data_IF_354780294282
#
_entry.id   IF_354780294282
#
_cell.length_a   1.000
_cell.length_b   1.000
_cell.length_c   1.000
_cell.angle_alpha   90.00
_cell.angle_beta   90.00
_cell.angle_gamma   90.00
#
_symmetry.space_group_name_H-M   'P 1'
#
loop_
_entity.id
_entity.type
_entity.pdbx_description
1 polymer ?
#
# COMPACT_ATOMS: atom_id res chain seq x y z
N UNK A 1 38.03 23.24 26.60
CA UNK A 1 37.75 24.11 26.33
C UNK A 1 36.10 24.77 26.94
N UNK A 2 36.32 25.40 28.18
CA UNK A 2 35.01 25.64 28.57
C UNK A 2 34.19 26.83 27.90
N UNK A 3 32.92 27.40 27.77
CA UNK A 3 32.01 28.43 27.87
C UNK A 3 31.07 28.26 27.61
N UNK A 4 30.42 28.86 28.24
CA UNK A 4 28.69 29.45 28.74
C UNK A 4 27.40 28.70 27.99
N UNK A 5 26.99 29.09 28.84
CA UNK A 5 25.39 29.02 28.68
C UNK A 5 24.67 30.03 28.68
N UNK A 6 23.60 30.37 28.05
CA UNK A 6 22.70 31.52 28.37
C UNK A 6 21.05 31.08 27.75
N UNK A 7 19.91 30.50 28.59
CA UNK A 7 19.05 31.31 30.13
C UNK A 7 18.27 32.31 28.95
N UNK A 8 16.81 32.08 29.01
CA UNK A 8 15.48 33.31 29.16
C UNK A 8 14.73 32.69 27.34
N UNK A 9 13.60 33.05 27.43
CA UNK A 9 12.59 34.07 28.67
C UNK A 9 11.36 32.67 28.59
N UNK A 10 10.36 33.03 29.86
CA UNK A 10 9.07 32.75 30.21
C UNK A 10 8.11 33.58 29.29
N UNK A 11 7.02 33.20 29.05
CA UNK A 11 5.98 33.62 28.46
C UNK A 11 4.28 33.85 29.29
N UNK A 12 3.84 34.54 29.73
CA UNK A 12 2.56 34.87 31.05
C UNK A 12 1.94 34.06 30.18
N UNK A 13 0.69 34.03 31.10
CA UNK A 13 -0.82 33.63 31.02
C UNK A 13 -1.36 35.20 31.02
N UNK A 14 -2.54 35.01 30.43
CA UNK A 14 -3.97 36.02 30.40
C UNK A 14 -5.50 34.86 30.78
N UNK A 15 -5.25 34.90 32.06
CA UNK A 15 -6.69 34.69 32.20
C UNK A 15 -7.95 35.68 31.72
N UNK A 16 -8.78 35.35 30.96
CA UNK A 16 -9.93 36.39 30.56
C UNK A 16 -11.22 35.67 30.90
N UNK A 17 -11.83 35.66 32.19
CA UNK A 17 -13.23 35.71 32.46
C UNK A 17 -13.88 36.59 32.72
N UNK A 18 -14.93 37.04 31.59
CA UNK A 18 -16.29 37.45 30.88
C UNK A 18 -17.62 36.93 31.69
N UNK A 19 -17.72 37.85 32.72
CA UNK A 19 -19.13 37.45 33.58
C UNK A 19 -20.35 38.32 32.75
N UNK A 20 -20.97 37.59 32.01
CA UNK A 20 -22.13 38.46 31.68
C UNK A 20 -23.61 38.37 32.68
N UNK A 21 -23.61 39.40 32.90
CA UNK A 21 -24.70 39.61 34.23
C UNK A 21 -25.96 39.57 33.16
N UNK A 22 -27.25 38.88 33.73
CA UNK A 22 -28.51 38.74 33.47
C UNK A 22 -29.41 39.83 32.84
N UNK A 23 -30.25 39.18 31.95
CA UNK A 23 -31.23 40.20 30.98
C UNK A 23 -32.27 39.46 30.73
N UNK A 24 -33.81 39.67 31.96
CA UNK A 24 -34.89 38.76 31.02
C UNK A 24 -35.71 39.75 30.34
N UNK A 25 -36.07 38.87 29.24
CA UNK A 25 -36.77 39.61 28.15
C UNK A 25 -37.59 38.43 27.47
N UNK A 26 -38.34 38.80 27.83
CA UNK A 26 -40.09 38.39 27.14
C UNK A 26 -39.82 37.74 25.85
N UNK A 27 -40.86 36.45 26.23
CA UNK A 27 -41.44 35.39 25.21
C UNK A 27 -41.83 36.05 24.20
N UNK A 28 -41.36 35.47 22.94
CA UNK A 28 -41.99 35.67 21.69
C UNK A 28 -42.95 33.88 21.04
N UNK A 29 -43.02 33.76 20.93
CA UNK A 29 -43.59 32.59 20.28
C UNK A 29 -44.02 33.27 18.78
N UNK A 30 -43.22 32.40 17.91
CA UNK A 30 -43.60 32.27 16.53
C UNK A 30 -42.31 32.34 15.81
N UNK A 31 -42.33 30.95 15.27
CA UNK A 31 -42.16 30.87 13.91
C UNK A 31 -40.36 31.19 13.18
N UNK A 32 -39.49 30.29 14.16
CA UNK A 32 -38.19 30.44 13.88
C UNK A 32 -37.29 29.15 13.58
N UNK A 33 -38.07 28.43 14.50
CA UNK A 33 -37.23 26.88 14.76
C UNK A 33 -37.09 25.84 14.15
N UNK A 34 -37.70 25.59 12.47
CA UNK A 34 -37.52 24.83 11.13
C UNK A 34 -36.42 25.15 10.92
N UNK A 35 -35.89 26.08 10.36
CA UNK A 35 -34.90 26.75 9.51
C UNK A 35 -33.25 26.39 9.82
N UNK A 36 -33.40 26.74 11.28
CA UNK A 36 -32.33 26.38 12.16
C UNK A 36 -31.57 25.16 12.50
N UNK A 37 -32.64 24.30 12.58
CA UNK A 37 -32.45 22.40 13.18
C UNK A 37 -32.18 21.87 11.26
N UNK A 38 -32.66 22.65 10.14
CA UNK A 38 -32.58 21.90 9.15
C UNK A 38 -30.63 22.15 8.51
N UNK A 39 -30.14 23.34 8.89
CA UNK A 39 -28.94 23.96 8.49
C UNK A 39 -28.27 22.88 9.39
N UNK A 40 -28.67 22.41 11.08
CA UNK A 40 -27.55 21.93 11.60
C UNK A 40 -27.26 20.28 11.13
N UNK A 41 -27.95 19.74 10.59
CA UNK A 41 -28.21 18.77 10.12
C UNK A 41 -27.95 18.17 9.04
N UNK A 42 -27.60 19.22 8.07
CA UNK A 42 -26.90 19.27 6.74
C UNK A 42 -25.50 19.65 7.29
N UNK A 43 -25.03 20.28 7.85
CA UNK A 43 -23.56 20.70 8.53
C UNK A 43 -22.78 19.42 8.77
N UNK A 44 -23.86 18.65 9.99
CA UNK A 44 -23.39 17.50 9.94
C UNK A 44 -23.21 16.37 9.06
N UNK A 45 -24.09 15.95 8.73
CA UNK A 45 -23.83 15.27 7.13
C UNK A 45 -22.55 15.49 6.37
N UNK A 46 -22.29 16.78 6.00
CA UNK A 46 -21.36 16.67 4.98
C UNK A 46 -20.09 16.86 6.07
N UNK A 47 -19.90 16.85 7.64
CA UNK A 47 -18.71 16.47 8.16
C UNK A 47 -18.45 14.90 8.04
N UNK A 48 -19.58 14.36 8.44
CA UNK A 48 -19.56 13.21 8.27
C UNK A 48 -19.13 12.06 6.80
N UNK A 49 -19.35 13.07 5.81
CA UNK A 49 -18.62 12.56 4.55
C UNK A 49 -17.41 12.69 4.52
N UNK A 50 -17.24 13.89 4.83
CA UNK A 50 -15.58 14.27 4.81
C UNK A 50 -15.04 13.25 5.03
N UNK A 51 -15.29 13.20 6.50
CA UNK A 51 -14.45 12.56 7.53
C UNK A 51 -14.69 10.74 7.09
N UNK A 52 -15.79 10.25 6.52
CA UNK A 52 -15.26 9.03 5.42
C UNK A 52 -14.45 8.97 4.32
N UNK A 53 -14.60 9.89 3.33
CA UNK A 53 -13.76 9.87 2.83
C UNK A 53 -12.35 10.30 3.24
N UNK A 54 -11.67 10.80 4.47
CA UNK A 54 -10.31 11.12 5.54
C UNK A 54 -9.92 9.67 5.23
N UNK A 55 -10.81 8.65 6.14
CA UNK A 55 -10.59 7.95 6.58
C UNK A 55 -10.02 6.70 5.33
N UNK A 56 -10.94 7.03 4.02
CA UNK A 56 -10.69 6.00 2.93
C UNK A 56 -9.45 6.41 2.09
N UNK A 57 -9.20 7.71 1.90
CA UNK A 57 -7.90 8.49 1.58
C UNK A 57 -6.73 7.52 2.38
N UNK A 58 -6.76 7.63 3.92
CA UNK A 58 -5.80 7.07 4.67
C UNK A 58 -5.51 5.60 4.78
N UNK A 59 -6.09 5.01 4.45
CA UNK A 59 -6.54 3.49 4.50
C UNK A 59 -5.84 3.27 3.45
N UNK A 60 -6.17 3.94 1.99
CA UNK A 60 -4.68 3.51 1.03
C UNK A 60 -3.95 4.12 0.81
N UNK A 61 -3.44 5.21 1.61
CA UNK A 61 -1.94 5.55 1.53
C UNK A 61 -1.31 5.15 2.37
N UNK A 62 -1.81 4.25 3.66
CA UNK A 62 -1.15 3.39 4.72
C UNK A 62 -1.06 1.95 4.12
N UNK A 63 -1.97 1.44 3.37
CA UNK A 63 -1.53 0.02 2.67
C UNK A 63 -0.45 0.47 1.30
N UNK A 64 -0.72 1.27 0.56
CA UNK A 64 0.43 1.36 -0.39
C UNK A 64 1.82 1.90 0.32
N UNK A 65 1.88 2.66 1.46
CA UNK A 65 3.22 2.59 2.17
C UNK A 65 4.06 1.38 2.88
N UNK A 66 2.41 0.22 3.25
CA UNK A 66 3.07 -0.89 3.30
C UNK A 66 3.19 -2.12 2.13
N UNK A 67 2.20 -1.88 1.45
CA UNK A 67 2.62 -2.44 0.10
C UNK A 67 4.41 -2.31 -0.30
N UNK A 68 4.70 -0.87 -0.69
CA UNK A 68 5.97 -0.60 -1.06
C UNK A 68 6.85 -1.11 -0.01
N UNK A 69 7.03 -1.22 1.19
CA UNK A 69 8.28 -1.35 2.10
C UNK A 69 8.09 -3.39 2.00
N UNK A 70 7.10 -3.71 1.68
CA UNK A 70 7.21 -5.06 1.43
C UNK A 70 7.56 -5.87 0.42
N UNK A 71 7.38 -5.00 -1.02
CA UNK A 71 7.95 -5.19 -2.57
C UNK A 71 9.36 -4.67 -2.39
N UNK A 72 9.34 -3.90 -1.82
CA UNK A 72 10.90 -3.25 -1.61
C UNK A 72 11.70 -4.14 -0.88
N UNK A 73 11.56 -4.82 0.06
CA UNK A 73 11.92 -5.82 1.03
C UNK A 73 12.28 -7.18 0.20
N UNK A 74 11.11 -7.79 -0.46
CA UNK A 74 11.22 -9.04 -1.43
C UNK A 74 12.13 -8.57 -2.60
N UNK A 75 12.11 -7.47 -3.49
CA UNK A 75 13.14 -6.98 -4.30
C UNK A 75 14.75 -6.95 -3.89
N UNK A 76 14.63 -6.56 -2.80
CA UNK A 76 15.98 -6.67 -2.22
C UNK A 76 16.67 -8.14 -1.89
N UNK A 77 15.78 -8.90 -1.35
CA UNK A 77 16.33 -10.15 -1.57
C UNK A 77 16.15 -10.69 -2.96
N UNK A 78 16.13 -10.82 -3.67
CA UNK A 78 15.78 -11.29 -4.90
C UNK A 78 17.21 -10.88 -5.76
N UNK A 79 17.61 -9.50 -5.29
CA UNK A 79 18.63 -8.76 -6.06
C UNK A 79 19.92 -9.21 -5.53
N UNK A 80 19.93 -9.71 -3.94
CA UNK A 80 20.97 -10.21 -2.93
C UNK A 80 21.06 -11.59 -2.94
N UNK A 81 20.13 -12.64 -3.43
CA UNK A 81 20.02 -13.84 -3.12
C UNK A 81 19.23 -14.39 -4.50
N UNK A 82 19.72 -13.79 -5.76
CA UNK A 82 18.73 -14.70 -6.61
C UNK A 82 18.18 -15.96 -7.00
N UNK A 83 16.96 -16.43 -7.21
CA UNK A 83 16.73 -17.71 -7.01
C UNK A 83 17.88 -18.42 -8.29
N UNK A 84 18.27 -19.61 -8.06
CA UNK A 84 19.03 -20.47 -9.04
C UNK A 84 18.90 -20.04 -10.22
N UNK A 85 17.39 -20.23 -10.61
CA UNK A 85 16.73 -19.99 -12.34
C UNK A 85 16.89 -18.77 -12.73
N UNK A 86 16.80 -17.70 -12.29
CA UNK A 86 16.78 -16.43 -12.53
C UNK A 86 17.21 -15.87 -14.01
N UNK A 87 16.09 -15.72 -14.77
CA UNK A 87 16.58 -15.30 -16.32
C UNK A 87 17.84 -14.14 -16.65
N UNK A 88 17.60 -13.07 -15.69
CA UNK A 88 17.93 -11.70 -15.35
C UNK A 88 19.11 -11.64 -14.46
N UNK A 89 20.06 -11.04 -14.80
CA UNK A 89 21.50 -10.87 -13.94
C UNK A 89 20.82 -9.96 -12.84
N UNK A 90 21.29 -9.93 -11.60
CA UNK A 90 20.75 -9.23 -10.23
C UNK A 90 21.07 -7.68 -10.98
N UNK A 91 21.98 -6.98 -11.36
CA UNK A 91 22.14 -5.85 -12.21
C UNK A 91 21.14 -5.09 -12.32
N UNK A 92 20.54 -5.81 -13.39
CA UNK A 92 19.07 -5.42 -14.06
C UNK A 92 17.98 -5.62 -13.62
N UNK A 93 17.87 -6.34 -12.34
CA UNK A 93 16.64 -6.35 -11.67
C UNK A 93 16.99 -5.02 -10.47
N UNK A 94 18.29 -5.18 -10.43
CA UNK A 94 18.47 -3.74 -9.29
C UNK A 94 18.21 -1.91 -10.06
N UNK A 95 17.92 -2.07 -11.39
CA UNK A 95 17.88 -1.29 -12.05
C UNK A 95 16.34 -0.71 -12.48
N UNK A 96 15.88 -2.10 -12.20
CA UNK A 96 14.70 -1.96 -12.30
C UNK A 96 13.65 -1.66 -10.86
N UNK A 97 14.33 -2.21 -9.59
CA UNK A 97 13.84 -1.79 -8.78
C UNK A 97 14.33 -0.14 -8.41
N UNK A 98 15.52 0.32 -8.70
CA UNK A 98 15.81 1.78 -8.52
C UNK A 98 15.05 2.39 -9.12
N UNK A 99 14.59 2.41 -10.46
CA UNK A 99 13.33 3.41 -11.04
C UNK A 99 12.25 3.39 -10.41
N UNK A 100 11.91 2.22 -10.42
CA UNK A 100 10.34 1.97 -9.62
C UNK A 100 10.06 2.57 -8.49
N UNK A 101 11.01 2.30 -7.49
CA UNK A 101 11.00 2.49 -6.38
C UNK A 101 10.87 4.03 -5.73
N UNK A 102 11.75 5.08 -6.29
CA UNK A 102 11.49 6.31 -6.66
C UNK A 102 10.08 7.07 -6.41
N UNK A 103 9.50 6.39 -7.60
CA UNK A 103 8.16 6.25 -8.44
C UNK A 103 6.90 6.06 -6.90
N UNK A 104 7.31 4.72 -6.58
CA UNK A 104 6.47 3.94 -5.47
C UNK A 104 6.55 5.15 -4.61
N UNK A 105 7.57 5.80 -3.95
CA UNK A 105 7.86 6.71 -2.77
C UNK A 105 6.95 7.89 -2.43
N UNK A 106 7.53 8.93 -4.11
CA UNK A 106 6.62 9.56 -5.06
C UNK A 106 5.03 9.69 -4.99
N UNK A 107 4.28 8.52 -5.34
CA UNK A 107 3.28 7.91 -5.26
C UNK A 107 2.64 8.00 -3.69
N UNK A 108 3.21 7.74 -2.36
CA UNK A 108 3.11 7.42 -1.25
C UNK A 108 2.80 8.84 -0.78
N UNK A 109 3.57 9.87 -1.02
CA UNK A 109 4.05 10.73 -0.44
C UNK A 109 2.63 11.89 -1.04
N UNK A 110 2.16 11.62 -2.06
CA UNK A 110 1.40 12.69 -3.03
C UNK A 110 -0.40 12.19 -2.52
N UNK A 111 -0.28 11.02 -2.42
CA UNK A 111 -1.46 10.36 -1.49
C UNK A 111 -1.24 10.82 -0.25
N UNK A 112 -0.37 10.61 1.02
CA UNK A 112 -0.42 11.52 1.97
C UNK A 112 -0.57 12.86 1.96
N UNK A 113 -0.17 13.64 1.32
CA UNK A 113 -0.40 14.81 0.53
C UNK A 113 -1.76 15.17 0.38
N UNK A 114 -2.36 14.96 -0.16
CA UNK A 114 -3.97 14.71 -0.17
C UNK A 114 -4.59 13.93 0.68
N UNK A 115 -4.23 13.75 1.67
CA UNK A 115 -5.14 13.58 2.64
C UNK A 115 -5.42 14.82 3.53
N UNK A 116 -6.00 15.86 4.06
CA UNK A 116 -6.41 16.52 4.50
C UNK A 116 -6.54 16.34 5.63
N UNK A 117 -6.90 17.41 6.58
CA UNK A 117 -7.64 17.70 8.21
C UNK A 117 -8.48 16.61 8.61
N UNK A 118 -8.86 16.05 9.25
CA UNK A 118 -9.64 15.22 9.41
C UNK A 118 -10.33 15.98 10.51
N UNK A 119 -9.81 16.92 11.20
CA UNK A 119 -10.88 17.88 12.37
C UNK A 119 -10.62 16.65 13.73
N UNK A 120 -10.11 16.18 13.77
CA UNK A 120 -9.45 14.83 14.79
C UNK A 120 -8.06 15.03 15.06
N UNK A 121 -7.66 15.44 16.63
CA UNK A 121 -6.23 16.13 16.69
C UNK A 121 -5.56 14.48 16.91
N UNK A 122 -5.88 13.39 17.26
CA UNK A 122 -4.98 12.04 17.23
C UNK A 122 -4.88 11.68 15.80
N UNK A 123 -5.80 12.17 15.32
CA UNK A 123 -5.60 11.22 13.55
C UNK A 123 -4.62 11.87 12.92
N UNK A 124 -4.59 13.88 13.06
CA UNK A 124 -4.09 14.76 11.96
C UNK A 124 -2.61 14.36 12.57
N UNK A 125 -2.12 14.10 13.75
CA UNK A 125 -0.90 13.82 14.56
C UNK A 125 -0.30 12.31 13.82
N UNK A 126 -1.46 11.48 13.55
CA UNK A 126 -0.59 10.43 12.83
C UNK A 126 -0.13 10.36 11.41
N UNK A 127 -1.17 11.49 10.80
CA UNK A 127 -1.10 11.60 9.42
C UNK A 127 0.00 12.40 9.38
N UNK A 128 0.37 13.64 9.92
CA UNK A 128 1.96 14.63 10.05
C UNK A 128 2.28 14.03 10.30
N UNK A 129 2.83 12.75 11.35
CA UNK A 129 3.70 11.55 11.54
C UNK A 129 4.67 10.87 10.33
N UNK A 130 3.38 10.49 9.50
CA UNK A 130 3.59 9.53 8.30
C UNK A 130 4.01 10.67 7.37
N UNK A 131 3.69 11.67 7.29
CA UNK A 131 4.04 12.76 6.31
C UNK A 131 5.44 12.96 6.45
N UNK A 132 5.97 13.18 7.41
CA UNK A 132 7.06 13.36 7.84
C UNK A 132 8.10 12.54 7.44
N UNK A 133 7.92 11.09 7.74
CA UNK A 133 8.71 10.06 7.62
C UNK A 133 8.92 9.46 6.20
N UNK A 134 7.92 10.09 5.53
CA UNK A 134 8.19 9.74 3.84
C UNK A 134 9.17 11.13 3.63
N UNK A 135 8.77 12.36 3.94
CA UNK A 135 9.34 13.10 3.33
C UNK A 135 11.20 13.36 3.77
N UNK A 136 12.22 12.71 5.31
CA UNK A 136 13.25 12.37 5.72
C UNK A 136 13.30 11.16 4.61
N UNK A 137 12.88 10.77 3.83
CA UNK A 137 13.60 9.40 2.97
C UNK A 137 13.57 9.93 1.54
N UNK A 138 12.57 10.13 1.43
CA UNK A 138 12.28 10.70 -0.22
C UNK A 138 13.99 11.55 -1.02
N UNK A 139 13.98 12.73 -0.17
CA UNK A 139 15.08 13.16 -0.94
C UNK A 139 16.44 12.29 -1.15
N UNK A 140 16.79 10.98 0.19
CA UNK A 140 17.89 10.26 -0.12
C UNK A 140 17.91 9.38 -1.05
N UNK A 141 16.10 8.27 -1.21
CA UNK A 141 16.34 7.50 -2.46
C UNK A 141 16.24 8.30 -3.84
N UNK A 142 15.95 9.62 -3.94
CA UNK A 142 15.78 10.47 -5.24
C UNK A 142 17.28 10.58 -5.24
N UNK A 143 18.57 10.71 -4.58
CA UNK A 143 19.78 11.30 -5.14
C UNK A 143 20.53 9.76 -5.00
N UNK A 144 20.27 8.73 -4.92
CA UNK A 144 20.39 6.84 -5.16
C UNK A 144 19.84 6.64 -6.43
N UNK A 145 18.58 7.00 -7.15
CA UNK A 145 18.12 6.41 -7.97
C UNK A 145 18.47 7.52 -9.09
N UNK A 146 18.31 8.88 -9.01
CA UNK A 146 18.92 9.88 -10.30
C UNK A 146 19.99 9.30 -10.38
N UNK A 147 19.97 9.09 -12.43
CA UNK A 147 20.92 8.78 -12.73
C UNK A 147 21.57 9.84 -12.84
N UNK A 148 21.40 10.67 -13.20
CA UNK A 148 22.33 12.05 -13.20
C UNK A 148 23.36 12.97 -11.64
N UNK A 149 22.61 12.78 -10.83
CA UNK A 149 23.45 12.75 -9.95
C UNK A 149 24.57 11.49 -10.06
N UNK A 150 24.42 10.47 -10.57
CA UNK A 150 25.21 9.47 -10.19
C UNK A 150 26.45 10.06 -11.39
N UNK A 151 27.73 10.35 -10.41
CA UNK A 151 28.84 10.51 -11.23
C UNK A 151 29.71 9.53 -11.03
N UNK A 152 29.69 8.23 -10.03
CA UNK A 152 30.58 7.56 -9.88
C UNK A 152 30.35 6.24 -10.69
N UNK A 153 31.32 5.72 -12.14
CA UNK A 153 31.08 4.61 -12.83
C UNK A 153 31.78 3.24 -12.33
N UNK A 154 31.93 3.69 -10.32
CA UNK A 154 32.28 2.32 -9.88
C UNK A 154 31.29 2.00 -8.50
N UNK A 155 29.93 2.19 -8.69
CA UNK A 155 29.28 1.89 -7.46
C UNK A 155 28.24 0.76 -8.49
N UNK A 156 28.05 -0.61 -8.26
CA UNK A 156 27.22 -1.34 -9.05
C UNK A 156 25.68 -1.08 -8.72
N UNK A 157 24.77 -1.44 -9.84
CA UNK A 157 23.36 -0.81 -9.32
C UNK A 157 23.19 -1.74 -7.98
N UNK A 158 23.28 -3.21 -7.44
CA UNK A 158 23.17 -3.62 -6.62
C UNK A 158 23.68 -3.52 -5.54
N UNK A 159 24.33 -2.67 -5.28
CA UNK A 159 24.67 -1.79 -4.30
C UNK A 159 23.91 -0.70 -4.08
N UNK A 160 23.85 -0.24 -5.13
CA UNK A 160 22.91 1.05 -4.53
C UNK A 160 21.07 0.40 -4.06
N UNK A 161 20.69 -0.40 -4.79
CA UNK A 161 19.20 -0.96 -4.47
C UNK A 161 19.37 -1.69 -2.93
N UNK A 162 20.35 -1.85 -2.59
CA UNK A 162 20.83 -2.00 -1.11
C UNK A 162 20.45 -0.80 -0.14
N UNK A 163 20.86 0.25 -0.57
CA UNK A 163 20.91 1.14 0.17
C UNK A 163 19.54 1.87 0.32
N UNK A 164 18.91 2.02 -1.05
CA UNK A 164 17.46 2.50 -1.00
C UNK A 164 17.02 1.36 -0.31
N UNK A 165 17.00 0.38 -0.70
CA UNK A 165 16.36 -0.86 0.32
C UNK A 165 15.99 -0.41 1.89
N UNK A 166 17.63 -0.18 2.71
CA UNK A 166 17.52 -0.29 4.14
C UNK A 166 16.93 1.24 4.13
N UNK A 167 17.04 2.54 3.23
CA UNK A 167 16.44 3.60 3.94
C UNK A 167 14.81 3.29 3.42
N UNK A 168 14.05 2.36 2.99
CA UNK A 168 13.05 2.02 2.68
C UNK A 168 12.32 1.03 3.82
N UNK A 169 13.47 0.30 4.06
CA UNK A 169 12.90 -0.11 5.47
C UNK A 169 13.08 0.50 6.66
N UNK A 170 14.34 1.55 6.95
CA UNK A 170 13.58 2.55 7.67
C UNK A 170 12.62 3.46 7.70
N UNK A 171 11.63 3.43 6.98
CA UNK A 171 10.32 4.04 7.15
C UNK A 171 9.81 3.48 8.52
N UNK A 172 9.21 4.35 9.29
CA UNK A 172 8.45 2.84 10.65
C UNK A 172 7.21 3.78 10.56
N UNK A 173 6.18 2.78 10.28
CA UNK A 173 4.37 3.17 10.73
C UNK A 173 4.80 3.98 12.19
N UNK A 174 3.82 4.61 12.74
CA UNK A 174 3.80 5.07 14.20
C UNK A 174 3.52 3.96 14.99
N UNK A 175 4.58 3.44 15.99
CA UNK A 175 3.58 2.31 16.41
C UNK A 175 2.80 3.02 17.21
N UNK A 176 2.57 3.81 18.20
CA UNK A 176 1.79 4.69 19.10
C UNK A 176 1.32 5.76 18.63
N UNK A 177 0.16 6.21 18.70
CA UNK A 177 -1.20 5.44 17.97
C UNK A 177 -0.98 4.82 16.82
N UNK A 178 -1.08 3.71 16.01
CA UNK A 178 -1.50 3.45 14.84
C UNK A 178 -2.80 4.04 14.28
N UNK A 179 -3.10 3.40 13.52
CA UNK A 179 -4.40 3.81 12.59
C UNK A 179 -5.48 3.00 13.24
N UNK A 180 -5.25 2.08 13.71
CA UNK A 180 -6.54 0.89 14.27
C UNK A 180 -6.42 1.54 15.72
N UNK A 181 -5.84 2.11 16.41
CA UNK A 181 -5.56 2.28 17.75
C UNK A 181 -6.39 3.61 17.67
N UNK A 182 -6.10 5.04 17.20
CA UNK A 182 -6.56 6.29 16.34
C UNK A 182 -8.47 5.77 16.46
N UNK A 183 -7.88 4.92 15.69
CA UNK A 183 -10.04 4.56 15.14
C UNK A 183 -10.63 3.96 16.07
N UNK A 184 -10.04 3.13 17.19
CA UNK A 184 -10.31 2.47 18.09
C UNK A 184 -11.05 3.61 19.25
N UNK A 185 -10.03 4.23 19.63
CA UNK A 185 -10.39 6.14 20.76
C UNK A 185 -11.39 6.81 20.20
N UNK A 186 -11.62 6.99 18.98
CA UNK A 186 -12.50 8.08 18.36
C UNK A 186 -13.55 7.62 17.76
N UNK A 187 -14.85 7.87 18.25
CA UNK A 187 -15.92 6.82 17.60
C UNK A 187 -16.97 7.55 16.77
N UNK A 188 -16.42 9.05 16.36
CA UNK A 188 -16.85 9.81 15.05
C UNK A 188 -15.68 9.25 14.02
N UNK A 189 -14.56 8.97 14.02
CA UNK A 189 -13.70 8.05 13.44
C UNK A 189 -13.95 6.67 13.00
N UNK A 190 -14.25 6.32 13.95
CA UNK A 190 -14.75 4.66 13.94
C UNK A 190 -16.10 4.56 13.09
N UNK A 191 -16.89 5.09 13.05
CA UNK A 191 -17.90 5.13 12.43
C UNK A 191 -17.85 5.51 10.76
N UNK A 192 -17.04 6.65 10.48
CA UNK A 192 -16.50 6.57 9.03
C UNK A 192 -15.27 6.00 8.38
N UNK A 193 -14.47 4.55 9.39
CA UNK A 193 -13.80 3.92 9.16
C UNK A 193 -14.63 2.49 8.58
N UNK A 194 -15.41 2.50 9.63
CA UNK A 194 -16.21 1.18 9.02
C UNK A 194 -17.07 1.50 7.03
N UNK A 195 -17.48 2.33 7.18
CA UNK A 195 -18.30 2.80 5.91
C UNK A 195 -17.82 3.40 4.97
N UNK A 196 -15.68 3.39 4.97
CA UNK A 196 -15.18 3.92 3.95
C UNK A 196 -14.73 2.73 3.36
N UNK A 197 -14.54 2.19 1.80
CA UNK A 197 -14.64 1.03 0.92
C UNK A 197 -13.43 0.91 1.00
N UNK A 198 -12.78 1.50 0.93
CA UNK A 198 -11.00 1.04 0.70
C UNK A 198 -9.99 0.75 2.28
N UNK A 199 -11.62 0.84 3.45
CA UNK A 199 -10.80 0.59 4.60
C UNK A 199 -11.22 -0.60 4.91
N UNK A 200 -12.02 -1.09 4.42
CA UNK A 200 -12.81 -2.40 4.18
C UNK A 200 -11.92 -3.36 4.00
N UNK A 201 -12.20 -4.75 4.73
CA UNK A 201 -11.14 -5.93 4.71
C UNK A 201 -11.38 -6.65 3.68
N UNK A 202 -10.32 -7.15 2.96
CA UNK A 202 -10.15 -7.43 1.91
C UNK A 202 -11.00 -8.87 1.72
N UNK A 203 -11.72 -9.30 0.75
CA UNK A 203 -13.20 -10.10 0.41
C UNK A 203 -12.35 -11.17 0.25
N UNK A 204 -12.75 -12.08 1.00
CA UNK A 204 -12.17 -13.67 0.84
C UNK A 204 -12.30 -14.10 -0.70
N UNK A 205 -10.83 -14.80 -0.75
CA UNK A 205 -10.34 -15.60 -1.92
C UNK A 205 -12.06 -16.37 -2.06
N UNK A 206 -12.15 -16.92 -3.62
CA UNK A 206 -12.81 -17.64 -4.21
C UNK A 206 -12.71 -18.75 -3.60
N UNK A 207 -13.51 -19.82 -3.46
CA UNK A 207 -12.86 -21.64 -3.33
C UNK A 207 -12.45 -21.93 -4.78
N UNK A 208 -11.19 -22.51 -4.85
CA UNK A 208 -10.98 -22.74 -6.29
C UNK A 208 -11.48 -24.15 -6.25
N UNK A 209 -11.44 -24.71 -7.30
CA UNK A 209 -12.44 -25.76 -7.58
C UNK A 209 -10.95 -27.04 -7.10
N UNK A 210 -10.12 -27.32 -7.29
CA UNK A 210 -9.18 -28.32 -7.04
C UNK A 210 -8.06 -27.41 -5.82
N UNK A 211 -8.70 -26.84 -5.14
CA UNK A 211 -8.56 -26.55 -3.54
C UNK A 211 -6.95 -25.64 -3.65
N UNK A 212 -5.95 -26.26 -3.30
CA UNK A 212 -4.51 -26.34 -2.85
C UNK A 212 -3.96 -27.23 -3.50
N UNK A 213 -4.07 -27.85 -4.44
CA UNK A 213 -3.86 -29.12 -5.26
C UNK A 213 -3.27 -28.85 -6.70
N UNK A 214 -2.26 -28.94 -6.41
CA UNK A 214 -1.10 -28.41 -7.75
C UNK A 214 -1.42 -29.29 -8.85
N UNK A 215 -1.11 -30.84 -7.98
CA UNK A 215 -0.94 -31.74 -9.19
C UNK A 215 -2.20 -32.14 -9.72
N UNK A 216 -3.67 -31.88 -9.64
CA UNK A 216 -4.74 -31.88 -10.32
C UNK A 216 -4.34 -30.89 -11.89
N UNK A 217 -3.21 -29.95 -11.49
CA UNK A 217 -2.99 -29.63 -13.12
C UNK A 217 -2.58 -30.57 -14.18
N UNK A 218 -1.86 -31.75 -13.69
CA UNK A 218 -0.99 -32.94 -14.73
C UNK A 218 -1.91 -33.09 -15.64
N UNK A 219 -2.78 -33.07 -15.94
CA UNK A 219 -3.89 -33.16 -17.14
C UNK A 219 -3.89 -32.20 -18.08
N UNK A 220 -3.85 -31.05 -17.78
CA UNK A 220 -3.93 -29.92 -18.89
C UNK A 220 -4.92 -28.66 -18.20
N UNK A 221 -5.63 -28.97 -17.00
CA UNK A 221 -6.58 -28.27 -16.88
C UNK A 221 -6.70 -28.10 -15.23
N UNK A 222 -6.79 -27.15 -14.33
CA UNK A 222 -6.94 -26.91 -13.18
C UNK A 222 -7.53 -25.82 -12.94
N UNK A 223 -8.58 -25.71 -11.46
CA UNK A 223 -7.79 -24.10 -11.01
C UNK A 223 -7.64 -24.48 -9.11
N UNK A 224 -6.61 -24.13 -8.96
CA UNK A 224 -5.75 -23.99 -7.51
C UNK A 224 -6.23 -22.55 -6.93
N UNK A 225 -5.85 -22.62 -5.73
CA UNK A 225 -5.58 -21.88 -4.82
C UNK A 225 -3.66 -21.37 -4.29
N UNK A 226 -3.38 -20.74 -4.80
CA UNK A 226 -1.73 -20.33 -4.00
C UNK A 226 -1.23 -19.37 -3.43
N UNK A 227 -0.63 -19.67 -2.27
CA UNK A 227 -0.93 -18.95 -1.00
C UNK A 227 0.87 -18.56 -1.00
N UNK A 228 1.61 -19.18 -1.47
CA UNK A 228 3.17 -19.22 -1.27
C UNK A 228 3.35 -19.67 -2.84
N UNK A 229 4.75 -19.35 -3.12
CA UNK A 229 5.20 -19.62 -4.28
C UNK A 229 5.88 -21.16 -4.36
N UNK A 230 5.34 -21.84 -5.66
CA UNK A 230 5.21 -22.93 -6.18
C UNK A 230 5.17 -22.88 -7.47
N UNK A 231 5.81 -24.04 -8.10
CA UNK A 231 5.98 -24.44 -9.35
C UNK A 231 4.75 -25.71 -9.11
N UNK A 232 3.76 -25.42 -10.50
CA UNK A 232 2.51 -25.97 -11.04
C UNK A 232 2.79 -26.78 -12.24
N UNK A 233 2.73 -27.79 -12.62
CA UNK A 233 2.98 -28.81 -13.95
C UNK A 233 1.38 -28.69 -14.36
N UNK A 234 1.44 -28.12 -15.87
CA UNK A 234 0.08 -27.79 -16.38
C UNK A 234 0.08 -28.85 -17.55
N UNK A 235 -0.10 -30.35 -17.71
CA UNK A 235 0.42 -31.02 -18.76
C UNK A 235 1.66 -31.38 -19.41
N UNK A 236 2.13 -30.53 -20.18
CA UNK A 236 3.65 -30.59 -20.34
C UNK A 236 4.41 -29.61 -19.64
N UNK A 237 3.49 -28.52 -19.37
CA UNK A 237 3.94 -27.36 -18.93
C UNK A 237 4.83 -27.18 -17.47
N UNK A 238 5.79 -26.32 -17.14
CA UNK A 238 6.06 -26.54 -16.26
C UNK A 238 6.30 -24.90 -15.57
N UNK A 239 5.47 -24.37 -15.43
CA UNK A 239 5.52 -22.99 -14.71
C UNK A 239 6.07 -22.61 -13.13
N UNK A 240 6.27 -21.58 -12.86
CA UNK A 240 6.46 -20.80 -11.15
C UNK A 240 5.27 -20.12 -11.06
N UNK A 241 4.51 -20.31 -9.86
CA UNK A 241 4.46 -19.08 -9.66
C UNK A 241 4.42 -18.36 -8.29
N UNK A 242 4.69 -16.75 -8.81
CA UNK A 242 5.33 -16.18 -7.41
C UNK A 242 3.94 -15.05 -7.02
N UNK A 243 3.92 -14.71 -5.95
CA UNK A 243 2.52 -14.05 -5.71
C UNK A 243 3.27 -12.13 -5.11
N UNK A 244 2.54 -11.26 -5.43
CA UNK A 244 2.83 -10.35 -4.36
C UNK A 244 1.34 -9.88 -4.20
N UNK A 245 1.34 -8.94 -3.01
CA UNK A 245 -0.23 -8.17 -2.54
C UNK A 245 -1.48 -8.59 -3.72
N UNK A 246 -1.11 -8.15 -4.58
CA UNK A 246 -2.45 -7.49 -5.65
C UNK A 246 -2.11 -8.38 -7.14
N UNK A 247 -0.53 -8.94 -7.09
CA UNK A 247 -0.38 -9.81 -8.63
C UNK A 247 0.04 -11.03 -8.46
N UNK A 248 -0.12 -12.09 -9.30
CA UNK A 248 0.70 -13.43 -9.59
C UNK A 248 1.60 -13.58 -10.84
N UNK A 249 2.67 -13.59 -10.45
CA UNK A 249 3.24 -14.01 -11.37
C UNK A 249 3.87 -15.17 -11.73
N UNK A 250 3.10 -15.90 -13.25
CA UNK A 250 3.32 -16.70 -13.45
C UNK A 250 4.66 -17.02 -14.41
N UNK A 251 5.53 -17.89 -14.44
CA UNK A 251 6.29 -17.87 -14.80
C UNK A 251 7.17 -19.20 -15.87
N UNK A 252 7.22 -19.20 -17.02
CA UNK A 252 7.98 -21.18 -18.03
C UNK A 252 9.17 -20.60 -17.80
N UNK A 253 9.32 -21.86 -16.99
CA UNK A 253 10.18 -22.97 -16.74
C UNK A 253 10.67 -24.00 -18.06
N UNK A 254 10.15 -24.52 -18.53
CA UNK A 254 10.21 -25.50 -19.52
C UNK A 254 10.75 -25.00 -20.68
N UNK A 255 11.11 -26.10 -21.49
CA UNK A 255 11.51 -25.86 -22.79
C UNK A 255 10.25 -26.49 -23.93
N UNK A 256 9.29 -26.29 -23.17
CA UNK A 256 7.86 -26.27 -24.15
C UNK A 256 7.82 -24.76 -23.75
N UNK A 257 7.19 -24.03 -24.78
CA UNK A 257 6.98 -22.38 -24.82
C UNK A 257 8.06 -21.68 -24.92
N UNK A 258 8.38 -20.79 -25.08
CA UNK A 258 9.32 -20.22 -25.07
C UNK A 258 9.80 -19.38 -23.46
N UNK A 259 11.00 -19.37 -22.95
CA UNK A 259 11.30 -19.00 -21.60
C UNK A 259 10.18 -17.64 -21.11
N UNK A 260 9.47 -17.49 -20.25
CA UNK A 260 9.07 -15.92 -20.42
C UNK A 260 8.47 -16.11 -18.77
N UNK A 261 7.88 -14.84 -18.56
CA UNK A 261 7.16 -14.57 -17.56
C UNK A 261 5.92 -13.35 -17.82
N UNK A 262 5.09 -13.77 -17.19
CA UNK A 262 3.24 -13.08 -17.16
C UNK A 262 3.10 -12.69 -15.93
N UNK A 263 2.56 -11.68 -15.44
CA UNK A 263 1.96 -10.78 -14.23
C UNK A 263 0.46 -10.40 -14.61
N UNK A 264 -0.53 -11.33 -13.76
CA UNK A 264 -1.73 -10.64 -13.85
C UNK A 264 -2.07 -10.69 -12.47
N UNK A 265 -2.90 -9.30 -12.58
CA UNK A 265 -4.07 -8.99 -11.57
C UNK A 265 -5.56 -9.68 -11.43
N UNK A 266 -5.90 -9.25 -10.75
CA UNK A 266 -7.70 -9.66 -10.15
C UNK A 266 -8.72 -9.92 -11.70
N UNK A 267 -8.79 -11.05 -12.31
CA UNK A 267 -9.42 -10.82 -13.56
C UNK A 267 -8.94 -10.77 -14.53
N UNK A 268 -7.37 -10.93 -14.39
CA UNK A 268 -6.41 -10.96 -15.58
C UNK A 268 -6.08 -12.11 -16.35
N UNK A 269 -5.75 -12.30 -17.50
CA UNK A 269 -5.28 -13.93 -17.94
C UNK A 269 -3.91 -13.10 -19.15
N UNK A 270 -3.31 -14.56 -19.33
CA UNK A 270 -2.45 -14.15 -20.00
C UNK A 270 -1.89 -16.11 -20.50
N UNK A 271 -1.18 -15.92 -21.67
CA UNK A 271 -0.66 -17.31 -22.36
C UNK A 271 0.76 -17.47 -22.40
N UNK A 272 0.89 -18.84 -22.57
CA UNK A 272 2.39 -19.05 -23.25
C UNK A 272 2.50 -20.29 -24.56
N UNK A 273 2.51 -20.01 -25.43
CA UNK A 273 2.64 -20.75 -26.50
C UNK A 273 3.72 -21.14 -27.32
N UNK A 274 4.05 -22.34 -28.10
CA UNK A 274 5.03 -22.99 -28.86
C UNK A 274 3.93 -23.82 -29.88
N UNK A 275 4.38 -23.80 -31.26
CA UNK A 275 4.31 -24.95 -32.42
C UNK A 275 2.71 -25.53 -32.19
N UNK A 276 1.67 -24.72 -31.47
CA UNK A 276 0.22 -24.88 -31.47
C UNK A 276 0.20 -25.38 -30.34
N UNK A 277 0.84 -26.01 -28.86
CA UNK A 277 0.53 -25.68 -27.74
C UNK A 277 0.54 -24.59 -27.46
N UNK A 278 -0.76 -23.80 -26.23
CA UNK A 278 -0.84 -22.97 -25.51
C UNK A 278 -1.06 -23.71 -24.17
N UNK A 279 -0.40 -23.08 -23.22
CA UNK A 279 -1.11 -22.69 -21.90
C UNK A 279 -2.03 -21.26 -21.21
N UNK A 280 -2.48 -21.34 -21.09
CA UNK A 280 -3.66 -20.45 -20.69
C UNK A 280 -3.82 -20.00 -19.30
N UNK A 281 -3.62 -18.97 -18.73
CA UNK A 281 -3.57 -18.82 -17.52
C UNK A 281 -4.25 -17.55 -16.72
N UNK A 282 -5.54 -17.72 -16.13
CA UNK A 282 -6.26 -16.78 -15.64
C UNK A 282 -6.14 -16.74 -14.49
N UNK A 283 -6.02 -15.15 -13.83
CA UNK A 283 -6.00 -14.83 -12.24
C UNK A 283 -7.56 -14.54 -11.90
N UNK A 284 -8.17 -15.55 -11.95
CA UNK A 284 -9.61 -15.49 -11.50
C UNK A 284 -10.15 -14.68 -9.61
N UNK A 285 -9.05 -14.28 -8.75
CA UNK A 285 -9.11 -13.67 -7.96
C UNK A 285 -7.18 -13.75 -7.48
N UNK A 286 -6.74 -12.15 -6.89
CA UNK A 286 -5.61 -11.93 -6.25
C UNK A 286 -5.95 -11.16 -5.14
N UNK A 287 -5.43 -11.77 -4.30
CA UNK A 287 -4.93 -10.91 -2.92
C UNK A 287 -4.10 -11.50 -2.27
N UNK A 288 -3.42 -10.36 -0.50
CA UNK A 288 -2.15 -10.81 -0.13
C UNK A 288 -2.26 -12.00 0.41
N UNK A 289 -3.25 -12.49 0.44
CA UNK A 289 -3.36 -14.24 1.50
C UNK A 289 -3.45 -15.15 -0.02
N UNK A 290 -3.09 -15.03 -1.36
CA UNK A 290 -2.83 -15.55 -2.17
C UNK A 290 -3.63 -15.39 -3.34
N UNK A 291 -3.34 -16.22 -4.56
CA UNK A 291 -4.72 -15.94 -5.99
C UNK A 291 -4.87 -17.82 -6.31
N UNK A 292 -6.60 -17.42 -6.43
CA UNK A 292 -6.91 -18.32 -7.50
C UNK A 292 -6.06 -18.66 -8.87
N UNK A 293 -5.70 -19.33 -9.46
CA UNK A 293 -5.47 -19.35 -10.76
C UNK A 293 -6.09 -20.75 -11.01
N UNK A 294 -6.65 -19.95 -12.83
CA UNK A 294 -7.44 -21.08 -13.32
C UNK A 294 -6.32 -21.62 -14.92
N UNK A 295 -5.94 -22.60 -14.85
CA UNK A 295 -4.72 -22.90 -16.06
C UNK A 295 -5.55 -23.95 -16.98
N UNK A 296 -5.21 -23.86 -18.07
CA UNK A 296 -5.77 -24.63 -19.02
C UNK A 296 -4.93 -25.02 -20.56
N UNK A 297 -4.48 -25.95 -21.14
CA UNK A 297 -3.83 -26.37 -22.07
C UNK A 297 -4.94 -26.50 -23.35
N UNK A 298 -4.39 -25.97 -24.69
CA UNK A 298 -4.93 -26.47 -26.00
C UNK A 298 -3.44 -27.09 -26.58
N UNK A 299 -3.70 -28.37 -27.13
CA UNK A 299 -2.91 -29.23 -28.00
C UNK A 299 -3.44 -29.23 -29.17
#
# INVERSE_FOLDING_TARGET
MLVKARMGRVGLLTLGIALAVGGCSSKKEGEGDAAASAASASKSAAQQRALVRWAGQMCEATKLFETMRKDSADKIKEITDPPADALIAPDFIAMGYLSRTSSSLDEVAQKLDAVGSSGIAAADLLHDALVKEVHRVQPKVTGLTDSHEFTSPAEDASTRAERVGKLIDSLTMPEQPDLPAVVAREPKLSAAYRTAPSCALPRPLPKAADGTDVDACADGGCEVLVTQQTHVTVGVWKVRVSLTETKATVRNLGAVGGVGETTLGAGGAGSFGDNGAELTIKAVAVSHKGAVLKFSTKG
#
